data_IF_174358935928
#
_entry.id   IF_174358935928
#
_cell.length_a   1.000
_cell.length_b   1.000
_cell.length_c   1.000
_cell.angle_alpha   90.00
_cell.angle_beta   90.00
_cell.angle_gamma   90.00
#
_symmetry.space_group_name_H-M   'P 1'
#
loop_
_entity.id
_entity.type
_entity.pdbx_description
1 polymer ?
#
# COMPACT_ATOMS: atom_id res chain seq x y z
N UNK A 1 24.11 -34.81 57.02
CA UNK A 1 25.71 -33.70 57.20
C UNK A 1 26.40 -34.11 55.19
N UNK A 2 26.92 -32.77 54.81
CA UNK A 2 27.72 -32.84 53.77
C UNK A 2 28.56 -34.39 53.24
N UNK A 3 28.28 -34.33 51.58
CA UNK A 3 28.99 -34.03 50.99
C UNK A 3 28.56 -34.57 48.79
N UNK A 4 28.10 -33.44 47.93
CA UNK A 4 29.25 -33.21 47.31
C UNK A 4 29.17 -33.88 46.34
N UNK A 5 28.55 -33.55 45.36
CA UNK A 5 29.51 -34.01 43.42
C UNK A 5 29.79 -34.66 42.68
N UNK A 6 29.99 -35.09 41.44
CA UNK A 6 29.52 -36.32 40.62
C UNK A 6 30.94 -36.63 40.00
N UNK A 7 31.28 -37.75 39.28
CA UNK A 7 32.36 -37.95 38.42
C UNK A 7 31.68 -37.72 36.70
N UNK A 8 32.23 -37.17 35.73
CA UNK A 8 31.75 -36.63 34.55
C UNK A 8 32.13 -37.87 33.50
N UNK A 9 31.17 -38.62 32.61
CA UNK A 9 31.59 -39.31 31.36
C UNK A 9 30.22 -38.62 30.41
N UNK A 10 30.58 -38.36 29.32
CA UNK A 10 30.37 -38.43 28.12
C UNK A 10 29.46 -39.40 27.71
N UNK A 11 28.34 -38.77 26.73
CA UNK A 11 28.34 -38.97 25.17
C UNK A 11 28.24 -37.61 24.71
N UNK A 12 28.37 -36.82 23.33
CA UNK A 12 28.19 -36.60 22.70
C UNK A 12 26.66 -36.55 22.32
N UNK A 13 25.96 -34.97 22.10
CA UNK A 13 25.19 -34.88 21.08
C UNK A 13 25.11 -33.65 20.82
N UNK A 14 26.15 -32.79 19.83
CA UNK A 14 26.33 -31.53 19.49
C UNK A 14 24.90 -31.19 18.58
N UNK A 15 24.36 -30.15 18.97
CA UNK A 15 23.55 -28.84 18.34
C UNK A 15 24.26 -29.04 16.63
N UNK A 16 22.95 -29.54 15.89
CA UNK A 16 23.15 -29.16 14.24
C UNK A 16 21.55 -29.26 13.85
N UNK A 17 21.29 -28.01 13.85
CA UNK A 17 20.87 -27.11 13.02
C UNK A 17 19.62 -27.45 11.70
N UNK A 18 19.22 -26.36 11.26
CA UNK A 18 17.73 -26.12 9.98
C UNK A 18 16.60 -26.78 11.05
N UNK A 19 15.47 -25.57 11.12
CA UNK A 19 15.45 -24.33 10.39
C UNK A 19 14.52 -24.37 9.16
N UNK A 20 13.23 -24.71 9.57
CA UNK A 20 12.20 -24.87 8.78
C UNK A 20 11.60 -23.00 8.73
N UNK A 21 12.32 -22.42 8.03
CA UNK A 21 12.06 -20.98 7.94
C UNK A 21 10.91 -20.99 7.06
N UNK A 22 9.67 -19.77 7.89
CA UNK A 22 9.17 -19.31 6.75
C UNK A 22 9.06 -19.54 5.58
N UNK A 23 7.77 -20.35 4.90
CA UNK A 23 7.13 -20.11 3.66
C UNK A 23 5.93 -19.58 3.55
N UNK A 24 5.80 -18.38 4.01
CA UNK A 24 4.95 -17.10 3.85
C UNK A 24 5.11 -15.93 2.70
N UNK A 25 5.67 -16.30 2.23
CA UNK A 25 6.05 -15.60 1.02
C UNK A 25 4.78 -15.03 0.19
N UNK A 26 4.44 -13.91 -0.22
CA UNK A 26 3.37 -13.31 -0.90
C UNK A 26 2.56 -12.35 -0.19
N UNK A 27 2.82 -11.68 0.77
CA UNK A 27 1.87 -10.02 1.27
C UNK A 27 3.09 -9.46 0.73
N UNK A 28 3.50 -8.73 -0.01
CA UNK A 28 4.23 -7.49 -0.27
C UNK A 28 2.62 -6.03 -0.40
N UNK A 29 2.23 -6.79 0.96
CA UNK A 29 1.62 -5.41 1.39
C UNK A 29 2.52 -4.61 1.63
N UNK A 30 2.82 -3.26 0.87
CA UNK A 30 3.10 -1.87 1.86
C UNK A 30 1.85 -1.32 2.41
N UNK A 31 2.43 -1.47 4.14
CA UNK A 31 1.47 -1.38 5.38
C UNK A 31 1.40 -0.02 5.41
N UNK A 32 -0.12 0.79 5.34
CA UNK A 32 0.20 2.46 5.47
C UNK A 32 0.92 3.00 6.13
N UNK A 33 2.16 2.41 7.08
CA UNK A 33 3.14 3.13 7.70
C UNK A 33 4.52 3.59 6.84
N UNK A 34 4.48 3.05 5.86
CA UNK A 34 5.83 3.41 4.72
C UNK A 34 4.75 4.63 3.88
N UNK A 35 3.98 5.07 3.99
CA UNK A 35 3.26 6.14 3.34
C UNK A 35 3.87 7.22 4.13
N UNK A 36 4.35 8.77 3.01
CA UNK A 36 4.24 10.15 3.65
C UNK A 36 3.29 10.66 2.94
N UNK A 37 2.05 11.47 3.77
CA UNK A 37 1.31 12.12 3.53
C UNK A 37 1.27 13.30 2.50
N UNK A 38 1.08 12.85 1.16
CA UNK A 38 1.04 14.10 -0.21
C UNK A 38 0.35 15.81 0.92
N UNK A 39 -0.51 16.04 1.98
CA UNK A 39 -0.87 17.18 2.42
C UNK A 39 0.32 18.05 3.13
N UNK A 40 1.31 17.31 3.30
CA UNK A 40 2.72 18.19 3.98
C UNK A 40 3.59 17.54 2.88
N UNK A 41 3.86 17.37 1.97
CA UNK A 41 4.70 17.41 0.83
C UNK A 41 4.78 18.37 -0.01
N UNK A 42 5.83 19.78 0.19
CA UNK A 42 5.47 20.29 -1.02
C UNK A 42 5.71 19.94 -2.81
N UNK A 43 4.67 19.88 -3.28
CA UNK A 43 4.78 19.37 -4.62
C UNK A 43 5.94 19.64 -5.64
N UNK A 44 6.89 19.17 -6.00
CA UNK A 44 8.46 19.52 -6.27
C UNK A 44 7.05 20.11 -7.77
N UNK A 45 7.86 21.68 -7.85
CA UNK A 45 7.51 22.20 -8.74
C UNK A 45 7.59 22.12 -10.50
N UNK A 46 8.56 20.73 -10.75
CA UNK A 46 8.35 19.97 -12.37
C UNK A 46 6.94 18.80 -12.33
N UNK A 47 6.54 18.53 -11.03
CA UNK A 47 5.26 17.58 -11.02
C UNK A 47 4.09 18.14 -10.13
N UNK A 48 4.15 19.31 -10.38
CA UNK A 48 2.69 20.30 -10.06
C UNK A 48 1.28 19.93 -11.09
N UNK A 49 1.46 20.47 -12.26
CA UNK A 49 0.37 19.59 -13.36
C UNK A 49 -0.03 18.24 -13.14
N UNK A 50 0.96 17.62 -12.85
CA UNK A 50 0.52 15.77 -12.65
C UNK A 50 0.35 15.15 -11.17
N UNK A 51 0.61 16.45 -10.13
CA UNK A 51 0.13 16.27 -9.02
C UNK A 51 -1.49 16.92 -8.67
N UNK A 52 -1.77 17.60 -9.27
CA UNK A 52 -3.05 18.35 -9.16
C UNK A 52 -3.87 17.16 -10.11
N UNK A 53 -3.55 16.51 -11.36
CA UNK A 53 -4.74 15.81 -11.78
C UNK A 53 -4.61 14.00 -10.80
N UNK A 54 -3.29 13.84 -10.17
CA UNK A 54 -3.93 12.94 -9.22
C UNK A 54 -4.37 12.95 -7.79
N UNK A 55 -4.31 14.26 -7.50
CA UNK A 55 -5.32 14.59 -6.18
C UNK A 55 -6.58 14.65 -6.77
N UNK A 56 -6.75 15.49 -8.03
CA UNK A 56 -8.04 15.67 -8.27
C UNK A 56 -8.89 14.30 -8.48
N UNK A 57 -8.25 13.38 -9.18
CA UNK A 57 -8.66 12.14 -9.42
C UNK A 57 -9.22 10.91 -7.69
N UNK A 58 -8.10 11.78 -7.31
CA UNK A 58 -8.08 10.75 -5.86
C UNK A 58 -9.37 11.75 -4.90
N UNK A 59 -9.56 12.97 -4.99
CA UNK A 59 -10.63 13.57 -4.35
C UNK A 59 -11.97 13.28 -4.67
N UNK A 60 -11.87 13.10 -5.80
CA UNK A 60 -13.65 12.77 -6.57
C UNK A 60 -13.98 11.37 -6.61
N UNK A 61 -13.14 10.38 -6.18
CA UNK A 61 -13.08 9.24 -5.91
C UNK A 61 -13.33 8.95 -4.23
N UNK A 62 -12.97 9.72 -3.39
CA UNK A 62 -13.01 9.94 -1.66
C UNK A 62 -14.36 10.32 -2.05
N UNK A 63 -14.66 11.35 -2.74
CA UNK A 63 -16.34 12.23 -2.44
C UNK A 63 -17.03 11.00 -3.19
N UNK A 64 -16.87 10.39 -4.08
CA UNK A 64 -18.15 9.08 -4.42
C UNK A 64 -18.09 8.15 -3.92
N UNK A 65 -17.01 7.49 -3.21
CA UNK A 65 -17.55 6.31 -2.21
C UNK A 65 -17.89 6.90 -0.64
N UNK A 66 -17.67 7.80 -0.39
CA UNK A 66 -18.33 8.29 0.57
C UNK A 66 -19.70 8.23 0.49
N UNK A 67 -20.72 8.67 -0.91
CA UNK A 67 -21.77 9.00 -1.18
C UNK A 67 -22.11 7.28 -1.34
N UNK A 68 -21.33 6.63 -2.06
CA UNK A 68 -21.74 5.19 -2.45
C UNK A 68 -22.10 4.59 -1.46
N UNK A 69 -21.01 4.50 -0.08
CA UNK A 69 -20.95 3.57 1.20
C UNK A 69 -22.32 4.75 2.00
N UNK A 70 -22.93 5.87 1.74
CA UNK A 70 -23.68 5.78 2.56
C UNK A 70 -25.29 5.65 1.89
N UNK A 71 -25.19 5.35 0.50
CA UNK A 71 -26.31 5.28 -0.49
C UNK A 71 -26.72 3.22 -0.18
N UNK A 72 -25.78 2.54 0.12
CA UNK A 72 -25.64 1.19 0.34
C UNK A 72 -25.30 0.65 1.39
N UNK A 73 -24.73 1.21 2.02
CA UNK A 73 -23.77 0.71 3.11
C UNK A 73 -22.58 -0.28 3.36
N UNK A 74 -21.98 0.05 1.86
CA UNK A 74 -20.76 -0.80 1.13
C UNK A 74 -20.00 0.15 0.59
N UNK A 75 -18.65 0.08 0.45
CA UNK A 75 -17.78 0.42 -0.28
C UNK A 75 -18.13 -0.04 -1.57
N UNK A 76 -17.66 0.93 -3.12
CA UNK A 76 -17.58 0.61 -3.98
C UNK A 76 -16.44 -0.15 -4.07
N UNK A 77 -16.27 -1.35 -5.10
CA UNK A 77 -15.39 -2.24 -5.40
C UNK A 77 -15.02 -2.06 -7.19
N UNK A 78 -13.65 -1.38 -7.60
CA UNK A 78 -13.83 -1.24 -8.86
C UNK A 78 -14.21 0.21 -9.59
N UNK A 79 -13.38 0.80 -10.56
CA UNK A 79 -14.14 2.60 -10.23
C UNK A 79 -15.27 2.52 -11.30
N UNK A 80 -15.09 1.65 -12.02
CA UNK A 80 -16.63 1.26 -12.76
C UNK A 80 -18.20 1.33 -12.23
N UNK A 81 -17.82 1.31 -10.74
CA UNK A 81 -19.31 1.69 -9.96
C UNK A 81 -18.96 3.35 -9.18
N UNK A 82 -18.10 4.08 -9.49
CA UNK A 82 -17.75 5.26 -9.28
C UNK A 82 -18.04 6.66 -10.70
N UNK A 83 -17.98 7.49 -10.13
CA UNK A 83 -18.62 8.53 -11.01
C UNK A 83 -17.63 9.46 -11.08
N UNK A 84 -16.12 8.92 -11.73
CA UNK A 84 -14.93 9.56 -11.74
C UNK A 84 -14.59 9.65 -12.95
N UNK A 85 -14.89 9.11 -14.16
CA UNK A 85 -14.00 9.02 -15.25
C UNK A 85 -13.76 10.94 -15.41
N UNK A 86 -14.41 11.23 -15.55
CA UNK A 86 -13.93 12.56 -16.13
C UNK A 86 -12.94 13.37 -15.78
N UNK A 87 -13.01 13.16 -13.89
CA UNK A 87 -12.07 13.61 -13.22
C UNK A 87 -10.72 12.67 -12.82
N UNK A 88 -10.87 11.82 -13.36
CA UNK A 88 -9.46 10.58 -13.64
C UNK A 88 -8.96 10.41 -15.03
N UNK A 89 -9.63 11.07 -15.86
CA UNK A 89 -9.51 10.93 -17.66
C UNK A 89 -8.01 10.58 -17.82
N UNK A 90 -7.27 9.70 -18.57
CA UNK A 90 -5.99 9.90 -19.00
C UNK A 90 -4.73 9.41 -17.39
N UNK A 91 -5.40 8.94 -16.41
CA UNK A 91 -5.04 7.65 -15.10
C UNK A 91 -5.77 6.46 -15.32
N UNK A 92 -4.18 5.81 -14.34
CA UNK A 92 -4.94 4.31 -14.80
C UNK A 92 -5.34 4.35 -12.99
N UNK A 93 -6.34 4.07 -13.01
CA UNK A 93 -7.23 3.94 -11.61
C UNK A 93 -7.88 2.54 -11.22
N UNK A 94 -7.46 2.20 -9.84
CA UNK A 94 -7.66 1.19 -9.32
C UNK A 94 -8.25 1.44 -8.15
N UNK A 95 -9.47 0.76 -7.88
CA UNK A 95 -10.38 0.78 -6.46
C UNK A 95 -10.60 -0.54 -6.11
N UNK A 96 -10.26 -1.00 -4.98
CA UNK A 96 -10.75 -2.16 -4.23
C UNK A 96 -11.11 -2.15 -3.06
N UNK A 97 -12.73 -2.70 -2.67
CA UNK A 97 -13.02 -2.30 -1.49
C UNK A 97 -12.75 -3.63 -0.22
N UNK A 98 -12.14 -3.80 0.97
CA UNK A 98 -12.62 -4.53 1.78
C UNK A 98 -13.11 -4.02 3.01
N UNK A 99 -12.98 -5.64 4.37
CA UNK A 99 -14.06 -5.36 4.84
C UNK A 99 -13.93 -4.50 6.12
N UNK A 100 -12.90 -3.36 6.17
CA UNK A 100 -13.03 -1.81 6.74
C UNK A 100 -13.10 -0.54 5.78
N UNK A 101 -13.11 -0.64 4.83
CA UNK A 101 -12.78 0.59 3.64
C UNK A 101 -12.21 -0.05 2.75
N UNK A 102 -11.85 1.11 1.66
CA UNK A 102 -11.02 0.69 0.29
C UNK A 102 -9.76 1.12 0.46
N UNK A 103 -9.32 0.69 -0.80
CA UNK A 103 -7.95 1.43 -1.45
C UNK A 103 -8.21 1.56 -2.64
N UNK A 104 -7.60 3.50 -3.38
CA UNK A 104 -7.78 3.60 -4.17
C UNK A 104 -6.58 4.41 -5.13
N UNK A 105 -5.76 3.68 -5.69
CA UNK A 105 -4.51 3.76 -6.22
C UNK A 105 -4.91 4.66 -7.54
N UNK A 106 -3.90 5.41 -7.82
CA UNK A 106 -4.29 6.44 -9.50
C UNK A 106 -2.68 6.82 -9.50
N UNK A 107 -2.56 6.23 -10.86
CA UNK A 107 -0.91 6.27 -11.56
C UNK A 107 -1.30 7.16 -12.66
N UNK A 108 -0.10 8.12 -12.72
CA UNK A 108 -0.04 8.68 -13.91
C UNK A 108 1.86 7.96 -14.74
N UNK A 109 1.99 7.53 -15.57
CA UNK A 109 2.85 7.41 -16.29
C UNK A 109 2.82 8.28 -18.14
N UNK A 110 4.13 9.06 -17.33
CA UNK A 110 4.66 9.66 -18.41
C UNK A 110 6.27 9.72 -18.44
N UNK A 111 6.54 9.03 -20.17
CA UNK A 111 7.61 9.12 -20.55
C UNK A 111 8.39 7.86 -19.81
N UNK A 112 9.35 8.10 -19.16
CA UNK A 112 10.17 7.39 -18.18
C UNK A 112 9.72 7.73 -16.72
N UNK A 113 8.75 8.26 -16.40
CA UNK A 113 8.07 8.91 -14.91
C UNK A 113 7.08 8.57 -14.65
N UNK A 114 6.87 7.45 -13.53
CA UNK A 114 5.95 7.15 -12.68
C UNK A 114 5.74 7.57 -11.43
N UNK A 115 4.53 8.02 -11.04
CA UNK A 115 3.47 8.62 -9.58
C UNK A 115 2.68 7.70 -9.63
N UNK A 116 2.18 7.23 -8.59
CA UNK A 116 1.54 6.54 -7.66
C UNK A 116 1.25 7.13 -6.16
N UNK A 117 0.25 7.56 -6.20
CA UNK A 117 -0.84 7.77 -5.33
C UNK A 117 -1.59 7.30 -5.30
N UNK A 118 -2.05 6.78 -4.02
CA UNK A 118 -3.42 6.03 -2.60
C UNK A 118 -4.04 6.70 -2.46
N UNK A 119 -4.72 6.67 -2.47
CA UNK A 119 -5.94 7.16 -1.21
C UNK A 119 -6.93 5.90 -0.43
N UNK A 120 -7.06 6.25 0.89
CA UNK A 120 -8.11 5.17 1.73
C UNK A 120 -9.29 5.64 1.91
N UNK A 121 -10.04 4.88 3.71
CA UNK A 121 -11.57 5.53 3.82
C UNK A 121 -11.23 6.67 4.41
N UNK A 122 -9.98 6.83 5.15
CA UNK A 122 -9.87 7.60 5.83
C UNK A 122 -10.03 9.66 5.24
N UNK A 123 -9.65 9.09 3.99
CA UNK A 123 -9.47 10.33 2.98
C UNK A 123 -7.63 11.00 3.11
N UNK A 124 -7.48 10.34 3.66
CA UNK A 124 -5.86 10.76 3.72
C UNK A 124 -5.28 10.37 2.34
N UNK A 125 -4.33 11.37 1.70
CA UNK A 125 -3.49 10.35 0.10
C UNK A 125 -2.39 10.97 0.50
N UNK A 126 -1.69 9.58 -0.43
CA UNK A 126 -0.01 9.44 -0.06
C UNK A 126 0.32 9.35 -1.45
N UNK A 127 1.55 9.27 -1.05
CA UNK A 127 2.41 9.04 -2.74
C UNK A 127 3.04 7.77 -1.91
N UNK A 128 3.02 6.78 -3.59
CA UNK A 128 3.75 5.16 -3.17
C UNK A 128 4.85 5.54 -3.79
N UNK A 129 5.57 5.11 -3.25
CA UNK A 129 7.23 5.12 -4.61
C UNK A 129 7.98 3.78 -5.16
N UNK A 130 6.99 3.69 -6.39
CA UNK A 130 6.83 2.57 -7.34
C UNK A 130 8.55 1.82 -6.42
N UNK A 131 8.42 0.65 -6.51
CA UNK A 131 9.63 -0.33 -6.77
C UNK A 131 10.44 -0.65 -8.13
N UNK A 132 11.53 -0.56 -7.18
CA UNK A 132 12.57 -0.43 -8.46
C UNK A 132 12.13 -1.67 -10.01
N UNK A 133 11.33 -2.52 -9.58
CA UNK A 133 11.09 -3.22 -10.57
C UNK A 133 9.79 -2.86 -11.73
N UNK A 134 9.11 -2.22 -10.69
CA UNK A 134 8.15 -1.34 -12.16
C UNK A 134 8.82 -0.52 -12.76
N UNK A 135 10.55 -0.23 -12.39
CA UNK A 135 10.66 1.21 -13.66
C UNK A 135 11.40 0.51 -14.60
N UNK A 136 11.82 -0.92 -14.67
CA UNK A 136 12.55 -1.21 -15.75
C UNK A 136 11.45 -1.88 -16.58
N UNK A 137 11.26 -0.60 -17.65
CA UNK A 137 10.74 -1.33 -19.34
C UNK A 137 11.53 -1.44 -19.92
#
# INVERSE_FOLDING_TARGET
>A
MNANRPPLSLWLGAILFLGTLLMLQGCSGSTPDDLAEVHDFPLRPAVKGEAERLRGCLDAVIRDQRAHHRDTGRYASGAKNLRVERDCAGLHLKVRAHDGGYLATAKLVKDETMVVWIADETGKIFEEMPEEEELEF
#
